data_IF_090841258468
#
_entry.id   IF_090841258468
#
_cell.length_a   1.000
_cell.length_b   1.000
_cell.length_c   1.000
_cell.angle_alpha   90.00
_cell.angle_beta   90.00
_cell.angle_gamma   90.00
#
_symmetry.space_group_name_H-M   'P 1'
#
loop_
_entity.id
_entity.type
_entity.pdbx_description
1 polymer ?
#
# COMPACT_ATOMS: atom_id res chain seq x y z
N UNK A 1 17.21 4.12 -0.77
CA UNK A 1 16.93 4.98 -1.90
C UNK A 1 18.27 5.33 -2.89
N UNK A 2 19.44 5.18 -2.59
CA UNK A 2 20.67 5.22 -3.36
C UNK A 2 20.28 3.88 -4.45
N UNK A 3 20.27 2.88 -3.81
CA UNK A 3 19.88 1.91 -4.58
C UNK A 3 19.06 1.63 -5.57
N UNK A 4 17.50 1.63 -5.03
CA UNK A 4 17.03 1.73 -6.08
C UNK A 4 16.53 2.96 -6.93
N UNK A 5 17.22 4.51 -6.74
CA UNK A 5 17.82 5.29 -7.74
C UNK A 5 18.60 4.88 -8.90
N UNK A 6 19.50 3.91 -8.57
CA UNK A 6 20.45 2.94 -9.32
C UNK A 6 20.17 2.14 -9.92
N UNK A 7 19.05 1.31 -9.48
CA UNK A 7 18.35 -0.12 -10.09
C UNK A 7 17.87 0.81 -11.15
N UNK A 8 16.63 1.72 -10.85
CA UNK A 8 15.16 2.38 -11.25
C UNK A 8 16.17 3.21 -12.84
N UNK A 9 17.27 3.50 -11.98
CA UNK A 9 18.43 4.18 -13.63
C UNK A 9 18.55 3.23 -14.57
N UNK A 10 19.26 2.05 -14.18
CA UNK A 10 19.84 1.23 -15.33
C UNK A 10 18.49 0.51 -16.37
N UNK A 11 17.34 0.23 -15.52
CA UNK A 11 16.43 -0.21 -15.96
C UNK A 11 15.55 0.73 -17.21
N UNK A 12 15.64 2.22 -16.57
CA UNK A 12 15.29 3.47 -17.28
C UNK A 12 16.01 3.21 -19.09
N UNK A 13 17.29 3.04 -18.71
CA UNK A 13 18.22 3.06 -19.97
C UNK A 13 18.18 1.62 -20.85
N UNK A 14 17.48 0.49 -20.31
CA UNK A 14 17.88 -0.31 -20.35
C UNK A 14 16.58 -0.16 -21.89
N UNK A 15 15.03 0.29 -21.06
CA UNK A 15 13.80 0.65 -21.39
C UNK A 15 13.95 1.33 -23.00
N UNK A 16 14.76 3.13 -22.56
CA UNK A 16 15.02 3.68 -23.79
C UNK A 16 15.48 2.84 -25.19
N UNK A 17 16.37 2.13 -24.82
CA UNK A 17 17.13 1.39 -26.06
C UNK A 17 16.44 -0.17 -27.12
N UNK A 18 14.92 -0.45 -26.35
CA UNK A 18 14.19 -1.37 -26.62
C UNK A 18 12.93 -0.57 -27.06
N UNK A 19 12.61 -1.20 -28.70
CA UNK A 19 11.18 -1.18 -28.91
C UNK A 19 10.23 -2.16 -29.04
N UNK A 20 10.03 -2.75 -27.63
CA UNK A 20 9.54 -4.15 -27.78
C UNK A 20 8.48 -4.50 -26.22
N UNK A 21 7.25 -4.30 -26.07
CA UNK A 21 6.12 -4.04 -25.37
C UNK A 21 6.98 -5.66 -24.23
N UNK A 22 6.97 -6.74 -24.68
CA UNK A 22 7.35 -8.26 -23.99
C UNK A 22 8.56 -7.36 -22.94
N UNK A 23 9.61 -7.48 -24.10
CA UNK A 23 10.88 -7.10 -23.25
C UNK A 23 10.59 -5.90 -22.08
N UNK A 24 10.22 -5.26 -22.71
CA UNK A 24 10.05 -4.05 -21.50
C UNK A 24 9.43 -4.64 -19.94
N UNK A 25 8.14 -5.36 -20.39
CA UNK A 25 7.80 -5.86 -19.03
C UNK A 25 8.42 -6.97 -18.21
N UNK A 26 9.60 -7.35 -19.59
CA UNK A 26 10.21 -8.72 -18.22
C UNK A 26 10.82 -7.55 -17.63
N UNK A 27 11.62 -6.85 -18.17
CA UNK A 27 12.66 -5.45 -17.80
C UNK A 27 11.80 -4.92 -16.33
N UNK A 28 10.87 -5.10 -16.36
CA UNK A 28 9.98 -4.18 -14.88
C UNK A 28 9.56 -5.04 -13.94
N UNK A 29 9.00 -6.65 -14.28
CA UNK A 29 9.15 -7.29 -13.77
C UNK A 29 10.76 -8.27 -13.18
N UNK A 30 11.52 -8.16 -13.75
CA UNK A 30 13.02 -8.37 -13.88
C UNK A 30 13.61 -7.05 -12.63
N UNK A 31 13.83 -5.54 -12.53
CA UNK A 31 13.12 -4.69 -11.42
C UNK A 31 12.91 -4.90 -10.43
N UNK A 32 11.58 -5.80 -10.63
CA UNK A 32 10.84 -5.44 -9.11
C UNK A 32 11.52 -7.01 -8.85
N UNK A 33 11.53 -7.93 -9.54
CA UNK A 33 11.67 -9.31 -8.33
C UNK A 33 13.49 -9.43 -7.79
N UNK A 34 14.14 -9.14 -8.98
CA UNK A 34 15.34 -9.08 -8.86
C UNK A 34 16.05 -7.83 -7.93
N UNK A 35 15.58 -6.46 -8.39
CA UNK A 35 15.91 -5.67 -7.58
C UNK A 35 15.53 -5.99 -6.29
N UNK A 36 14.49 -6.68 -5.79
CA UNK A 36 14.15 -6.54 -4.49
C UNK A 36 15.06 -7.65 -3.81
N UNK A 37 15.25 -8.87 -4.24
CA UNK A 37 15.91 -9.89 -3.69
C UNK A 37 17.42 -8.99 -3.76
N UNK A 38 17.91 -8.57 -5.18
CA UNK A 38 19.37 -7.74 -4.33
C UNK A 38 19.42 -6.69 -3.39
N UNK A 39 18.10 -5.88 -3.19
CA UNK A 39 18.14 -5.20 -1.78
C UNK A 39 17.99 -6.07 -0.78
N UNK A 40 17.40 -6.96 -1.21
CA UNK A 40 17.21 -7.62 0.80
C UNK A 40 18.77 -8.55 1.01
N UNK A 41 19.00 -9.05 -0.22
CA UNK A 41 20.48 -9.38 -0.11
C UNK A 41 21.93 -8.61 0.75
N UNK A 42 21.24 -7.59 0.36
CA UNK A 42 22.40 -6.37 0.72
C UNK A 42 22.39 -5.76 2.10
N UNK A 43 21.26 -6.42 2.71
CA UNK A 43 20.47 -5.58 3.85
C UNK A 43 19.84 -4.38 3.80
N UNK A 44 19.34 -3.75 2.87
CA UNK A 44 18.95 -3.04 2.43
C UNK A 44 16.98 -2.80 2.41
N UNK A 45 16.22 -1.88 2.87
CA UNK A 45 14.85 -2.33 2.49
C UNK A 45 14.36 -2.48 0.80
N UNK A 46 13.86 -3.74 0.58
CA UNK A 46 13.62 -4.28 -0.72
C UNK A 46 12.09 -3.05 -0.90
N UNK A 47 11.54 -3.12 -0.35
CA UNK A 47 10.50 -2.33 -0.31
C UNK A 47 10.40 -0.94 -0.90
N UNK A 48 11.32 0.04 -0.35
CA UNK A 48 11.65 1.18 -0.14
C UNK A 48 12.86 1.23 -1.18
N UNK A 49 13.66 0.76 -1.87
CA UNK A 49 14.49 0.47 -2.98
C UNK A 49 13.30 0.20 -4.69
N UNK A 50 12.10 -0.34 -4.67
CA UNK A 50 11.53 -0.79 -5.42
C UNK A 50 10.70 0.09 -5.87
N UNK A 51 9.68 0.90 -4.65
CA UNK A 51 9.27 2.07 -4.92
C UNK A 51 9.74 3.47 -4.92
N UNK A 52 11.36 3.69 -5.01
CA UNK A 52 12.07 4.66 -5.28
C UNK A 52 12.33 4.27 -7.04
N UNK A 53 12.82 3.25 -7.42
CA UNK A 53 13.13 2.59 -8.84
C UNK A 53 11.51 3.21 -9.49
N UNK A 54 10.27 2.45 -9.20
CA UNK A 54 8.84 2.65 -9.57
C UNK A 54 8.46 4.41 -10.02
N UNK A 55 8.84 5.19 -8.76
CA UNK A 55 8.83 6.43 -9.06
C UNK A 55 9.75 7.14 -10.00
N UNK A 56 11.19 6.78 -10.44
CA UNK A 56 11.93 7.05 -11.25
C UNK A 56 11.36 6.76 -12.77
N UNK A 57 11.28 5.55 -12.74
CA UNK A 57 10.44 4.83 -13.99
C UNK A 57 8.63 5.21 -14.31
N UNK A 58 7.92 5.45 -13.57
CA UNK A 58 7.02 5.83 -13.78
C UNK A 58 6.54 7.89 -13.86
N UNK A 59 7.46 8.13 -13.59
CA UNK A 59 7.67 9.52 -14.09
C UNK A 59 8.36 9.90 -15.22
N UNK A 60 10.02 9.61 -15.14
CA UNK A 60 10.61 9.89 -16.12
C UNK A 60 10.78 8.95 -17.29
N UNK A 61 10.18 7.61 -17.20
CA UNK A 61 10.52 6.44 -18.24
C UNK A 61 9.28 6.71 -18.76
N UNK A 62 8.04 6.90 -18.69
CA UNK A 62 6.40 6.64 -18.94
C UNK A 62 6.44 7.93 -19.89
N UNK A 63 7.75 9.37 -19.68
CA UNK A 63 7.64 10.41 -20.66
C UNK A 63 8.63 10.71 -21.22
N UNK A 64 9.74 9.72 -21.70
CA UNK A 64 11.04 10.17 -22.37
C UNK A 64 11.30 8.47 -22.94
N UNK A 65 11.05 7.56 -22.34
CA UNK A 65 11.78 6.19 -22.96
C UNK A 65 10.79 5.45 -23.86
N UNK A 66 9.29 5.77 -23.73
CA UNK A 66 8.17 4.63 -24.22
C UNK A 66 7.28 5.44 -24.98
N UNK A 67 7.22 4.44 -25.94
CA UNK A 67 5.76 4.89 -26.98
C UNK A 67 4.28 4.71 -26.30
N UNK A 68 3.37 5.25 -27.07
CA UNK A 68 2.08 5.25 -26.41
C UNK A 68 1.44 4.23 -26.07
N UNK A 69 1.94 2.91 -26.69
CA UNK A 69 0.87 1.49 -27.56
C UNK A 69 1.71 0.99 -26.38
N UNK A 70 2.88 0.58 -26.05
CA UNK A 70 3.68 0.19 -25.14
C UNK A 70 3.64 0.07 -23.56
N UNK A 71 3.19 2.01 -23.22
CA UNK A 71 2.64 1.99 -22.01
C UNK A 71 1.66 1.62 -21.67
N UNK A 72 0.37 1.79 -22.60
CA UNK A 72 -0.78 1.33 -22.38
C UNK A 72 -0.71 -0.79 -22.07
N UNK A 73 0.15 -1.07 -22.67
CA UNK A 73 0.32 -2.44 -22.26
C UNK A 73 1.05 -2.55 -20.80
N UNK A 74 1.77 -2.08 -20.77
CA UNK A 74 2.61 -2.26 -19.44
C UNK A 74 1.68 -1.74 -18.61
N UNK A 75 0.42 -1.00 -18.71
CA UNK A 75 -0.14 -0.19 -17.60
C UNK A 75 -1.13 -1.43 -17.41
N UNK A 76 -2.10 -2.14 -18.77
CA UNK A 76 -2.78 -3.34 -18.25
C UNK A 76 -2.17 -4.52 -17.41
N UNK A 77 -0.82 -4.77 -17.98
CA UNK A 77 0.33 -5.72 -17.03
C UNK A 77 0.12 -5.72 -15.82
N UNK A 78 0.52 -4.50 -15.25
CA UNK A 78 0.50 -4.25 -14.00
C UNK A 78 -0.62 -3.97 -13.32
N UNK A 79 -1.73 -3.00 -13.81
CA UNK A 79 -3.04 -3.63 -13.45
C UNK A 79 -3.74 -5.01 -13.18
N UNK A 80 -3.31 -5.81 -14.35
CA UNK A 80 -3.73 -7.59 -14.06
C UNK A 80 -2.88 -8.41 -13.11
N UNK A 81 -1.64 -7.82 -12.78
CA UNK A 81 -0.64 -8.75 -11.44
C UNK A 81 -1.24 -7.80 -10.56
N UNK A 82 -1.55 -6.76 -10.60
CA UNK A 82 -1.86 -5.94 -8.90
C UNK A 82 -3.22 -6.69 -8.93
N UNK A 83 -4.64 -6.68 -9.56
CA UNK A 83 -5.44 -7.12 -9.49
C UNK A 83 -5.51 -8.77 -8.75
N UNK A 84 -4.80 -9.50 -9.42
CA UNK A 84 -4.43 -10.79 -9.54
C UNK A 84 -3.83 -11.15 -7.98
N UNK A 85 -2.96 -10.35 -7.67
CA UNK A 85 -2.02 -10.61 -6.68
C UNK A 85 -2.95 -9.83 -5.16
N UNK A 86 -4.07 -9.16 -5.25
CA UNK A 86 -4.44 -8.57 -4.12
C UNK A 86 -6.09 -9.44 -4.18
N UNK A 87 -6.30 -10.39 -5.16
CA UNK A 87 -7.48 -11.43 -5.45
C UNK A 87 -6.68 -12.92 -4.41
N UNK A 88 -5.69 -13.27 -4.80
CA UNK A 88 -5.09 -13.92 -3.97
C UNK A 88 -4.83 -13.74 -2.25
N UNK A 89 -3.80 -12.11 -2.24
CA UNK A 89 -3.97 -12.03 -1.09
C UNK A 89 -5.42 -11.64 0.12
N UNK A 90 -6.46 -11.83 -0.70
CA UNK A 90 -7.69 -11.58 -0.27
C UNK A 90 -7.96 -12.87 0.44
N UNK A 91 -8.25 -14.42 -0.78
CA UNK A 91 -8.43 -15.34 -0.42
C UNK A 91 -7.29 -15.78 0.42
N UNK A 92 -5.91 -15.43 0.81
CA UNK A 92 -4.72 -16.27 1.60
C UNK A 92 -5.81 -15.68 3.02
N UNK A 93 -5.97 -13.96 3.21
CA UNK A 93 -6.72 -13.80 4.20
C UNK A 93 -7.91 -14.35 4.52
N UNK A 94 -8.65 -14.84 4.16
CA UNK A 94 -10.00 -15.57 4.06
C UNK A 94 -10.01 -16.86 4.52
N UNK A 95 -8.44 -17.57 4.22
CA UNK A 95 -8.71 -18.97 4.41
C UNK A 95 -7.78 -18.64 6.16
N UNK A 96 -6.58 -17.77 6.19
CA UNK A 96 -6.23 -17.50 7.84
C UNK A 96 -7.36 -17.66 8.70
N UNK A 97 -7.99 -17.14 8.77
CA UNK A 97 -9.40 -16.88 9.13
C UNK A 97 -9.90 -18.43 10.20
N UNK A 98 -9.90 -19.25 9.20
CA UNK A 98 -10.59 -20.61 9.80
C UNK A 98 -9.39 -21.21 10.25
N UNK A 99 -8.42 -21.02 10.20
CA UNK A 99 -7.96 -21.60 11.01
C UNK A 99 -7.35 -21.05 12.47
N UNK A 100 -7.53 -19.32 12.37
CA UNK A 100 -6.75 -18.83 13.90
C UNK A 100 -8.23 -19.25 14.73
N UNK A 101 -7.51 -19.69 16.02
CA UNK A 101 -8.70 -19.87 17.49
C UNK A 101 -8.72 -18.64 18.00
N UNK A 102 -10.12 -18.12 18.11
CA UNK A 102 -10.70 -17.04 18.20
C UNK A 102 -11.30 -17.21 20.10
N UNK A 103 -10.36 -16.54 20.99
CA UNK A 103 -11.07 -16.90 22.37
C UNK A 103 -11.52 -15.13 22.84
N UNK A 104 -12.58 -15.64 23.75
CA UNK A 104 -13.27 -14.16 23.77
C UNK A 104 -12.30 -12.68 24.32
N UNK A 105 -11.10 -13.87 25.18
CA UNK A 105 -10.18 -12.86 25.25
C UNK A 105 -9.55 -11.67 23.90
N UNK A 106 -9.00 -13.14 23.16
CA UNK A 106 -8.68 -11.95 21.73
C UNK A 106 -9.16 -11.18 20.79
N UNK A 107 -10.77 -11.57 21.10
CA UNK A 107 -11.96 -10.65 20.40
C UNK A 107 -12.18 -9.63 21.25
N UNK A 108 -11.87 -9.77 22.67
CA UNK A 108 -12.10 -8.17 23.54
C UNK A 108 -10.81 -7.67 23.21
N UNK A 109 -9.44 -8.09 22.97
CA UNK A 109 -8.05 -7.31 22.83
C UNK A 109 -8.37 -6.79 21.66
N UNK A 110 -8.91 -7.66 20.45
CA UNK A 110 -9.09 -7.21 18.78
C UNK A 110 -9.66 -5.72 18.81
N UNK A 111 -11.14 -5.94 19.75
CA UNK A 111 -12.42 -4.99 19.80
C UNK A 111 -11.46 -3.40 20.89
N UNK A 112 -10.42 -3.69 21.63
CA UNK A 112 -9.86 -2.73 21.87
C UNK A 112 -8.80 -1.89 21.32
N UNK A 113 -8.61 -2.93 20.28
CA UNK A 113 -7.42 -2.44 19.30
C UNK A 113 -8.12 -1.70 18.63
N UNK A 114 -9.35 -1.74 17.88
CA UNK A 114 -9.51 -1.15 17.01
C UNK A 114 -10.09 0.49 17.24
N UNK A 115 -10.45 1.21 18.35
CA UNK A 115 -9.99 2.38 18.37
C UNK A 115 -9.08 3.40 19.47
N UNK A 116 -8.18 2.11 19.87
CA UNK A 116 -6.69 2.80 19.62
C UNK A 116 -5.70 2.70 18.46
N UNK A 117 -6.03 1.91 17.30
CA UNK A 117 -5.11 2.17 16.48
C UNK A 117 -6.13 3.66 15.72
N UNK A 118 -7.35 3.47 15.35
CA UNK A 118 -7.47 4.69 14.96
C UNK A 118 -7.43 6.11 15.34
N UNK A 119 -7.38 6.29 16.95
CA UNK A 119 -6.64 6.99 17.78
C UNK A 119 -4.92 7.35 17.20
N UNK A 120 -4.67 6.36 17.64
CA UNK A 120 -2.90 6.46 16.60
C UNK A 120 -2.81 7.00 15.83
N UNK A 121 -4.00 6.00 14.76
CA UNK A 121 -3.62 7.12 13.37
C UNK A 121 -4.30 9.05 13.29
N UNK A 122 -5.45 9.08 14.04
CA UNK A 122 -5.72 10.81 14.02
C UNK A 122 -4.65 11.68 14.62
N UNK A 123 -3.96 10.83 15.57
CA UNK A 123 -2.93 11.54 15.86
C UNK A 123 -1.44 11.79 15.08
N UNK A 124 -1.27 10.30 14.22
CA UNK A 124 -0.31 10.66 13.47
C UNK A 124 -0.33 11.58 12.37
N UNK A 125 -1.54 11.63 12.01
CA UNK A 125 -1.97 12.43 10.76
C UNK A 125 -2.57 13.49 11.14
N UNK A 126 -2.78 13.86 12.22
CA UNK A 126 -3.51 15.65 12.61
C UNK A 126 -2.51 16.29 13.12
N UNK A 127 -1.27 15.48 13.58
CA UNK A 127 -0.22 16.11 13.94
C UNK A 127 0.56 16.94 13.15
N UNK A 128 0.90 16.13 11.94
CA UNK A 128 1.66 16.74 10.86
C UNK A 128 0.53 17.64 10.03
N UNK A 129 -0.27 17.11 9.92
CA UNK A 129 -1.34 18.56 8.92
C UNK A 129 -1.92 19.42 9.76
N UNK A 130 -1.90 19.42 11.30
CA UNK A 130 -2.01 20.69 11.94
C UNK A 130 -0.61 22.10 11.77
N UNK A 131 0.56 21.16 11.89
CA UNK A 131 1.65 21.58 12.07
C UNK A 131 2.06 22.54 10.42
N UNK A 132 1.96 21.69 9.13
CA UNK A 132 1.68 21.71 7.79
C UNK A 132 0.80 23.06 7.59
N UNK A 133 -0.89 22.69 8.65
CA UNK A 133 -1.69 23.70 8.27
C UNK A 133 -1.24 24.75 8.49
N UNK A 134 -0.06 25.25 9.11
CA UNK A 134 0.60 26.89 9.95
C UNK A 134 1.14 27.55 8.25
N UNK A 135 1.76 26.68 7.15
CA UNK A 135 1.89 27.34 6.21
C UNK A 135 1.19 27.00 4.56
N UNK A 136 0.28 25.80 4.57
CA UNK A 136 -0.43 25.75 3.63
C UNK A 136 -1.66 25.10 3.84
N UNK A 137 -2.82 26.18 2.76
CA UNK A 137 -4.03 25.97 3.56
C UNK A 137 -5.09 24.28 3.07
N UNK A 138 -5.16 23.35 4.34
CA UNK A 138 -5.67 22.27 4.18
C UNK A 138 -7.46 22.32 4.22
N UNK A 139 -7.77 21.05 3.67
CA UNK A 139 -9.36 21.42 3.52
C UNK A 139 -9.89 21.18 5.09
N UNK A 140 -11.15 21.36 5.91
CA UNK A 140 -11.39 21.06 7.16
C UNK A 140 -11.54 19.80 7.07
N UNK A 141 -12.11 19.33 6.27
CA UNK A 141 -12.15 17.75 6.27
C UNK A 141 -11.29 16.68 5.94
N UNK A 142 -9.68 17.44 5.95
CA UNK A 142 -8.65 16.52 4.90
C UNK A 142 -8.06 15.56 6.23
N UNK A 143 -8.37 16.11 8.09
CA UNK A 143 -7.60 14.97 9.03
C UNK A 143 -8.41 14.30 9.27
N UNK A 144 -10.57 14.52 8.77
CA UNK A 144 -11.34 13.10 9.18
C UNK A 144 -11.16 11.84 7.79
N UNK A 145 -10.96 12.61 6.55
CA UNK A 145 -10.79 11.86 5.09
C UNK A 145 -9.65 10.72 5.16
N UNK A 146 -8.27 12.01 5.95
CA UNK A 146 -6.66 11.01 5.88
C UNK A 146 -6.51 9.81 6.84
N UNK A 147 -7.46 10.20 8.10
CA UNK A 147 -7.50 8.85 9.15
C UNK A 147 -8.20 7.65 8.25
N UNK A 148 -9.78 8.69 8.38
CA UNK A 148 -10.23 7.32 7.96
C UNK A 148 -10.23 6.39 6.10
N UNK A 149 -9.84 7.21 5.74
CA UNK A 149 -9.03 6.32 4.30
C UNK A 149 -7.58 5.80 4.27
N UNK A 150 -6.96 5.41 5.47
CA UNK A 150 -5.66 5.15 6.23
C UNK A 150 -6.52 3.45 6.62
N UNK A 151 -7.04 2.49 4.82
CA UNK A 151 -7.30 1.20 5.26
C UNK A 151 -6.05 0.32 5.44
N UNK A 152 -6.08 -0.61 6.21
CA UNK A 152 -5.23 -1.85 6.77
C UNK A 152 -5.50 -2.67 5.94
N UNK A 153 -4.73 -3.15 4.95
CA UNK A 153 -4.62 -3.90 4.11
C UNK A 153 -3.61 -5.08 4.56
N UNK A 154 -3.04 -6.19 3.52
CA UNK A 154 -2.63 -7.44 3.39
C UNK A 154 -1.11 -7.05 3.73
N UNK A 155 -0.38 -6.01 3.49
CA UNK A 155 0.80 -5.94 4.08
C UNK A 155 0.85 -5.97 5.43
N UNK A 156 0.03 -5.56 6.47
CA UNK A 156 -0.21 -5.56 7.66
C UNK A 156 -0.19 -7.09 7.77
N UNK A 157 -0.78 -7.93 7.48
CA UNK A 157 -1.23 -9.69 7.61
C UNK A 157 0.25 -9.90 7.38
N UNK A 158 0.53 -9.60 6.19
CA UNK A 158 2.29 -10.13 5.89
C UNK A 158 3.10 -9.96 6.65
N UNK A 159 3.15 -8.50 7.52
CA UNK A 159 4.14 -8.45 8.73
C UNK A 159 4.01 -8.96 9.72
N UNK A 160 2.47 -9.59 10.33
CA UNK A 160 2.03 -10.21 11.23
C UNK A 160 2.82 -11.76 10.96
N UNK A 161 2.40 -12.26 9.72
CA UNK A 161 3.49 -13.78 9.34
C UNK A 161 4.85 -13.76 9.64
N UNK A 162 5.18 -12.73 9.18
CA UNK A 162 6.84 -12.69 9.63
C UNK A 162 7.32 -12.64 10.84
N UNK A 163 6.55 -12.62 11.94
CA UNK A 163 6.88 -13.02 13.27
C UNK A 163 6.93 -14.31 13.64
N UNK A 164 8.23 -14.07 13.85
CA UNK A 164 8.96 -15.59 14.52
C UNK A 164 7.55 -16.16 15.45
N UNK A 165 8.29 -17.80 15.32
CA UNK A 165 6.89 -18.34 16.07
C UNK A 165 7.52 -18.76 17.91
N UNK A 166 6.59 -18.01 18.04
CA UNK A 166 6.45 -17.83 19.39
C UNK A 166 5.32 -17.73 20.50
N UNK A 167 4.93 -17.81 21.67
CA UNK A 167 3.71 -17.87 22.14
C UNK A 167 2.88 -16.80 21.94
N UNK A 168 3.19 -15.36 21.96
CA UNK A 168 3.18 -14.12 21.12
C UNK A 168 2.18 -14.33 19.93
N UNK A 169 2.75 -15.21 18.72
CA UNK A 169 2.54 -15.00 17.48
C UNK A 169 0.76 -15.14 16.86
N UNK A 170 0.33 -16.10 17.90
CA UNK A 170 -1.34 -16.58 17.48
C UNK A 170 -2.28 -15.58 18.13
N UNK A 171 -1.57 -14.30 19.27
CA UNK A 171 -2.21 -13.37 20.02
C UNK A 171 -2.45 -12.32 18.75
N UNK A 172 -0.77 -11.50 18.37
CA UNK A 172 -0.43 -10.82 17.04
C UNK A 172 -1.44 -10.76 15.72
N UNK A 173 -1.30 -12.44 15.43
CA UNK A 173 -1.83 -12.83 14.30
C UNK A 173 -3.67 -12.69 14.23
N UNK A 174 -4.01 -12.56 15.08
CA UNK A 174 -5.53 -12.99 15.70
C UNK A 174 -6.03 -11.30 15.61
N UNK A 175 -5.18 -10.58 17.01
CA UNK A 175 -5.71 -8.91 16.51
C UNK A 175 -5.37 -8.05 15.46
N UNK A 176 -3.87 -8.44 14.68
CA UNK A 176 -3.56 -7.92 13.50
C UNK A 176 -5.14 -8.06 12.63
N UNK A 177 -5.20 -9.74 12.80
CA UNK A 177 -6.39 -9.77 11.79
C UNK A 177 -8.05 -9.26 12.18
N UNK A 178 -8.39 -9.36 13.38
CA UNK A 178 -9.53 -8.42 13.36
C UNK A 178 -9.69 -6.83 12.99
N UNK A 179 -8.46 -6.60 13.09
CA UNK A 179 -8.21 -4.91 12.76
C UNK A 179 -8.06 -4.96 11.02
N UNK A 180 -7.19 -5.76 10.59
CA UNK A 180 -7.64 -5.58 9.13
C UNK A 180 -9.13 -5.77 8.70
N UNK A 181 -9.71 -6.65 9.19
CA UNK A 181 -11.31 -7.34 8.40
C UNK A 181 -11.82 -6.18 8.79
N UNK A 182 -12.28 -5.56 10.19
CA UNK A 182 -12.73 -4.37 10.47
C UNK A 182 -12.23 -2.95 9.76
N UNK A 183 -11.45 -2.82 8.97
CA UNK A 183 -10.34 -1.49 8.44
C UNK A 183 -11.26 -1.97 6.58
N UNK A 184 -11.06 -3.39 6.35
CA UNK A 184 -11.69 -3.59 5.44
C UNK A 184 -13.62 -3.06 4.94
N UNK A 185 -13.96 -3.78 6.12
CA UNK A 185 -15.61 -4.53 5.87
C UNK A 185 -16.33 -2.54 6.28
N UNK A 186 -15.52 -2.27 7.40
CA UNK A 186 -15.78 -1.17 7.88
C UNK A 186 -15.45 0.36 7.26
N UNK A 187 -14.48 0.59 7.67
CA UNK A 187 -13.76 1.84 6.56
C UNK A 187 -13.58 1.47 5.35
N UNK A 188 -13.35 0.54 4.78
CA UNK A 188 -13.94 0.37 3.19
C UNK A 188 -14.76 1.01 2.64
N UNK A 189 -16.16 0.20 3.01
CA UNK A 189 -17.54 0.70 2.87
C UNK A 189 -17.86 1.87 2.91
N UNK A 190 -17.45 2.72 4.58
CA UNK A 190 -17.56 4.09 4.24
C UNK A 190 -17.29 5.31 4.40
N UNK A 191 -15.70 4.79 3.99
CA UNK A 191 -14.99 5.69 3.06
C UNK A 191 -15.34 6.49 1.76
N UNK A 192 -16.27 5.44 0.81
CA UNK A 192 -16.70 6.26 0.24
C UNK A 192 -18.24 7.49 0.47
N UNK A 193 -18.77 6.83 0.96
CA UNK A 193 -20.24 7.99 2.25
C UNK A 193 -19.05 9.18 2.65
N UNK A 194 -18.30 9.18 3.73
CA UNK A 194 -17.09 10.24 3.86
C UNK A 194 -16.83 11.06 3.10
N UNK A 195 -16.09 10.41 2.00
CA UNK A 195 -15.40 11.17 1.22
C UNK A 195 -16.79 12.01 -0.04
N UNK A 196 -17.95 11.93 -0.06
CA UNK A 196 -18.76 12.36 -1.03
C UNK A 196 -18.91 13.35 0.20
N UNK A 197 -19.39 13.10 1.52
CA UNK A 197 -20.01 13.99 2.45
C UNK A 197 -18.76 15.11 2.86
N UNK A 198 -17.37 15.22 2.44
CA UNK A 198 -16.72 16.43 3.05
C UNK A 198 -16.06 16.91 1.19
N UNK A 199 -16.53 16.29 0.24
CA UNK A 199 -16.36 16.81 -0.88
C UNK A 199 -17.80 17.57 -1.60
N UNK A 200 -19.44 17.16 -0.96
CA UNK A 200 -20.26 17.85 -1.26
C UNK A 200 -20.87 19.06 -0.35
N UNK A 201 -19.81 19.43 0.08
CA UNK A 201 -19.92 21.05 0.74
C UNK A 201 -19.05 22.19 0.14
N UNK A 202 -18.60 21.90 -1.37
CA UNK A 202 -17.80 22.80 -2.04
C UNK A 202 -18.45 23.20 -3.00
N UNK A 203 -19.60 22.83 -3.51
CA UNK A 203 -20.22 22.99 -4.66
C UNK A 203 -21.44 23.58 -4.79
N UNK A 204 -21.80 24.48 -3.90
CA UNK A 204 -23.50 25.16 -3.51
C UNK A 204 -22.74 26.60 -3.44
N UNK A 205 -22.39 27.38 -4.75
CA UNK A 205 -22.13 29.36 -4.75
C UNK A 205 -21.37 29.22 -5.51
N UNK A 206 -21.75 29.87 -7.02
CA UNK A 206 -21.19 30.75 -7.53
C UNK A 206 -21.62 30.20 -9.28
#
# INVERSE_FOLDING_TARGET
AVFGLGAGYLAYRMLKGVDNYSVEVLITLALVAGGYALADHLHLSGPIAIVVAGLLIGNHGRLLAMSSATRAHLDSFWELIDETLNAVLFVLIGLEVLVLTFTPRLLLAGALMIPLVLVARFVSVGLPVRLLGRAREFSPHAIPVLTWGGLRGGISVALALSVPVGPERPVILAVTYIVVVFSILVQGLTVGRLARAAGGGGGASG
#
